data_IF_390838670768
#
_entry.id   IF_390838670768
#
_cell.length_a   1.000
_cell.length_b   1.000
_cell.length_c   1.000
_cell.angle_alpha   90.00
_cell.angle_beta   90.00
_cell.angle_gamma   90.00
#
_symmetry.space_group_name_H-M   'P 1'
#
loop_
_entity.id
_entity.type
_entity.pdbx_description
1 polymer ?
#
# COMPACT_ATOMS: atom_id res chain seq x y z
N UNK A 1 9.55 -29.36 -6.02
CA UNK A 1 9.43 -28.78 -7.04
C UNK A 1 7.92 -29.23 -7.35
N UNK A 2 7.82 -30.77 -7.27
CA UNK A 2 6.04 -31.16 -7.83
C UNK A 2 5.42 -30.94 -6.35
N UNK A 3 5.81 -31.18 -5.48
CA UNK A 3 4.87 -31.54 -3.75
C UNK A 3 4.82 -29.51 -3.75
N UNK A 4 5.81 -28.68 -3.78
CA UNK A 4 5.32 -27.15 -4.01
C UNK A 4 4.31 -26.78 -4.93
N UNK A 5 4.33 -26.83 -5.87
CA UNK A 5 3.03 -26.89 -7.38
C UNK A 5 1.92 -27.20 -6.42
N UNK A 6 1.56 -29.15 -6.23
CA UNK A 6 0.48 -29.06 -5.48
C UNK A 6 0.24 -28.81 -4.28
N UNK A 7 1.14 -28.11 -3.03
CA UNK A 7 0.66 -27.09 -2.31
C UNK A 7 -0.04 -25.94 -2.34
N UNK A 8 0.92 -25.21 -3.71
CA UNK A 8 0.85 -24.14 -3.71
C UNK A 8 -1.74 -24.07 -4.89
N UNK A 9 -1.31 -24.90 -5.29
CA UNK A 9 -2.66 -25.21 -6.03
C UNK A 9 -3.73 -25.85 -5.09
N UNK A 10 -3.49 -26.33 -3.98
CA UNK A 10 -4.65 -26.55 -2.52
C UNK A 10 -4.44 -25.36 -2.49
N UNK A 11 -3.52 -24.64 -1.90
CA UNK A 11 -3.75 -22.99 -1.36
C UNK A 11 -4.69 -22.21 -1.90
N UNK A 12 -4.49 -22.55 -3.19
CA UNK A 12 -5.49 -21.48 -4.63
C UNK A 12 -7.13 -21.72 -4.04
N UNK A 13 -6.93 -23.12 -4.60
CA UNK A 13 -8.86 -23.93 -3.98
C UNK A 13 -9.38 -23.78 -2.44
N UNK A 14 -8.14 -23.82 -1.84
CA UNK A 14 -8.59 -22.92 -0.40
C UNK A 14 -8.96 -21.78 -0.47
N UNK A 15 -8.82 -20.82 -0.42
CA UNK A 15 -8.79 -19.55 -1.04
C UNK A 15 -9.91 -19.63 -1.36
N UNK A 16 -9.94 -19.81 -2.80
CA UNK A 16 -11.72 -19.56 -3.58
C UNK A 16 -12.73 -19.70 -2.66
N UNK A 17 -12.12 -21.25 -1.83
CA UNK A 17 -13.61 -21.86 -0.76
C UNK A 17 -13.88 -20.66 0.11
N UNK A 18 -12.85 -20.17 1.08
CA UNK A 18 -12.52 -19.45 1.92
C UNK A 18 -13.32 -17.87 1.62
N UNK A 19 -13.96 -17.58 -0.09
CA UNK A 19 -14.04 -16.28 -0.58
C UNK A 19 -15.58 -16.75 -0.73
N UNK A 20 -15.87 -18.02 -1.29
CA UNK A 20 -17.78 -18.32 -1.20
C UNK A 20 -18.07 -18.74 0.37
N UNK A 21 -17.60 -18.71 0.99
CA UNK A 21 -18.16 -19.16 2.52
C UNK A 21 -18.60 -17.69 2.85
N UNK A 22 -20.33 -17.78 2.71
CA UNK A 22 -20.51 -16.81 3.32
C UNK A 22 -20.40 -16.84 4.79
N UNK A 23 -20.19 -17.53 5.55
CA UNK A 23 -20.35 -17.47 7.40
C UNK A 23 -19.34 -16.50 7.42
N UNK A 24 -18.04 -16.79 6.82
CA UNK A 24 -16.69 -16.47 7.12
C UNK A 24 -16.72 -14.85 6.72
N UNK A 25 -17.01 -14.51 5.65
CA UNK A 25 -17.52 -13.43 5.07
C UNK A 25 -18.54 -12.39 5.80
N UNK A 26 -19.42 -12.84 6.45
CA UNK A 26 -20.47 -12.32 7.74
C UNK A 26 -19.21 -12.10 9.19
N UNK A 27 -18.57 -13.48 9.17
CA UNK A 27 -17.47 -13.06 10.88
C UNK A 27 -16.61 -12.08 10.35
N UNK A 28 -15.99 -12.01 8.91
CA UNK A 28 -14.97 -11.03 8.50
C UNK A 28 -15.65 -10.00 8.58
N UNK A 29 -16.88 -9.65 8.10
CA UNK A 29 -17.31 -7.92 7.94
C UNK A 29 -17.94 -7.49 9.36
N UNK A 30 -17.96 -8.53 10.42
CA UNK A 30 -18.29 -8.04 11.48
C UNK A 30 -17.36 -7.56 12.56
N UNK A 31 -15.99 -8.77 11.93
CA UNK A 31 -14.80 -8.37 12.78
C UNK A 31 -13.96 -6.70 12.61
N UNK A 32 -14.04 -6.73 11.11
CA UNK A 32 -13.62 -5.24 10.74
C UNK A 32 -14.44 -4.35 11.61
N UNK A 33 -15.80 -4.18 11.60
CA UNK A 33 -16.46 -3.49 11.89
C UNK A 33 -16.14 -3.05 13.70
N UNK A 34 -15.82 -4.19 13.95
CA UNK A 34 -15.55 -4.04 15.58
C UNK A 34 -14.26 -3.14 16.14
N UNK A 35 -13.41 -3.96 15.21
CA UNK A 35 -11.87 -3.60 15.31
C UNK A 35 -11.65 -2.59 14.83
N UNK A 36 -12.24 -1.79 13.73
CA UNK A 36 -12.00 -0.30 13.52
C UNK A 36 -12.57 0.83 14.42
N UNK A 37 -13.99 0.35 14.90
CA UNK A 37 -14.39 1.15 15.79
C UNK A 37 -13.60 1.50 17.42
N UNK A 38 -12.36 0.12 17.67
CA UNK A 38 -11.21 -0.14 18.21
C UNK A 38 -10.58 0.44 17.56
N UNK A 39 -9.94 0.86 17.06
CA UNK A 39 -8.25 1.30 16.62
C UNK A 39 -7.61 0.25 16.35
N UNK A 40 -8.05 -0.78 16.40
CA UNK A 40 -7.21 -2.02 16.05
C UNK A 40 -5.71 -1.33 15.09
N UNK A 41 -5.76 -1.14 14.28
CA UNK A 41 -4.46 -1.01 13.34
C UNK A 41 -3.77 0.29 13.62
N UNK A 42 -4.29 0.97 15.27
CA UNK A 42 -3.21 2.16 15.33
C UNK A 42 -1.97 1.61 16.03
N UNK A 43 -2.51 0.20 16.60
CA UNK A 43 -1.79 -0.77 17.75
C UNK A 43 -0.69 -1.35 17.53
N UNK A 44 0.28 -1.02 16.61
CA UNK A 44 1.33 -1.68 15.77
C UNK A 44 2.15 -0.77 15.34
N UNK A 45 3.43 -1.43 15.24
CA UNK A 45 4.94 -1.15 15.44
C UNK A 45 5.60 -1.51 13.81
N UNK A 46 6.51 -0.83 13.27
CA UNK A 46 7.28 -1.77 12.57
C UNK A 46 8.31 -0.96 12.61
N UNK A 47 9.72 -1.32 13.25
CA UNK A 47 11.05 -1.24 12.95
C UNK A 47 10.88 0.17 14.16
N UNK A 48 10.17 0.53 15.32
CA UNK A 48 10.30 1.11 16.43
C UNK A 48 9.28 2.47 15.80
N UNK A 49 8.72 2.33 14.24
CA UNK A 49 7.54 2.97 14.55
C UNK A 49 6.63 3.12 14.52
N UNK A 50 5.54 3.87 14.48
CA UNK A 50 4.43 3.35 14.61
C UNK A 50 3.18 3.29 12.96
N UNK A 51 2.90 2.19 12.98
CA UNK A 51 2.12 1.50 11.73
C UNK A 51 0.78 1.26 11.50
N UNK A 52 0.31 2.87 10.98
CA UNK A 52 -1.15 2.28 11.04
C UNK A 52 -1.70 1.36 10.09
N UNK A 53 -1.72 -0.06 10.02
CA UNK A 53 -2.09 -0.94 9.33
C UNK A 53 -2.46 -2.32 10.20
N UNK A 54 -3.30 -2.83 9.21
CA UNK A 54 -3.35 -4.55 9.80
C UNK A 54 -2.17 -5.16 9.13
N UNK A 55 -2.12 -6.14 10.24
CA UNK A 55 -1.36 -7.09 10.38
C UNK A 55 -1.15 -8.20 8.81
N UNK A 56 -2.21 -8.46 8.52
CA UNK A 56 -2.64 -8.80 6.72
C UNK A 56 -2.29 -7.92 5.95
N UNK A 57 -2.97 -6.80 5.73
CA UNK A 57 -2.05 -5.67 4.90
C UNK A 57 -0.84 -6.02 4.57
N UNK A 58 0.09 -6.14 6.09
CA UNK A 58 1.61 -5.94 5.92
C UNK A 58 2.22 -7.32 5.44
N UNK A 59 1.20 -7.95 5.42
CA UNK A 59 2.05 -9.42 5.11
C UNK A 59 1.60 -9.30 3.20
N UNK A 60 0.25 -8.90 2.90
CA UNK A 60 0.50 -8.84 1.59
C UNK A 60 1.35 -7.72 0.93
N UNK A 61 1.87 -6.77 1.35
CA UNK A 61 2.71 -5.65 1.32
C UNK A 61 3.75 -6.01 0.86
N UNK A 62 4.46 -7.06 1.97
CA UNK A 62 5.56 -7.95 1.58
C UNK A 62 5.90 -8.69 0.50
N UNK A 63 4.68 -9.79 0.22
CA UNK A 63 4.57 -10.38 -0.98
C UNK A 63 4.36 -9.47 -2.32
N UNK A 64 3.74 -8.56 -2.39
CA UNK A 64 3.63 -7.82 -3.56
C UNK A 64 5.06 -7.08 -3.86
N UNK A 65 5.69 -6.70 -2.60
CA UNK A 65 7.30 -6.07 -3.00
C UNK A 65 7.95 -7.06 -2.83
N UNK A 66 8.08 -8.61 -2.83
CA UNK A 66 8.88 -9.31 -3.16
C UNK A 66 8.48 -9.77 -4.61
N UNK A 67 7.20 -9.43 -4.70
CA UNK A 67 7.19 -10.18 -6.19
C UNK A 67 7.47 -9.66 -7.91
N UNK A 68 7.41 -8.00 -7.21
CA UNK A 68 7.22 -6.97 -7.88
C UNK A 68 8.52 -6.86 -8.07
N UNK A 69 9.29 -6.60 -6.92
CA UNK A 69 11.27 -6.17 -6.31
C UNK A 69 10.92 -5.09 -6.97
N UNK A 70 10.17 -4.09 -6.48
CA UNK A 70 10.42 -2.41 -7.58
C UNK A 70 11.99 -1.73 -6.70
N UNK A 71 11.93 -1.17 -7.60
CA UNK A 71 13.02 0.01 -7.41
C UNK A 71 13.14 1.48 -6.98
N UNK A 72 10.83 1.46 -7.18
CA UNK A 72 10.44 3.21 -6.09
C UNK A 72 9.42 2.41 -5.79
N UNK A 73 9.23 2.80 -4.37
CA UNK A 73 8.06 2.85 -3.62
C UNK A 73 7.22 4.45 -3.28
N UNK A 74 6.32 4.55 -4.04
CA UNK A 74 5.96 5.75 -3.91
C UNK A 74 4.31 5.82 -2.64
N UNK A 75 4.43 6.24 -1.85
CA UNK A 75 3.56 6.41 -1.00
C UNK A 75 2.71 8.05 -0.14
N UNK A 76 1.77 8.17 -0.63
CA UNK A 76 0.81 9.40 -0.01
C UNK A 76 -0.05 8.96 1.17
N UNK A 77 0.48 9.94 2.46
CA UNK A 77 0.51 9.74 3.79
C UNK A 77 1.54 9.39 4.40
N UNK A 78 2.27 9.92 5.00
CA UNK A 78 3.24 9.80 5.77
C UNK A 78 3.00 9.44 7.12
N UNK A 79 1.95 9.81 7.70
CA UNK A 79 1.49 9.82 9.47
C UNK A 79 2.81 9.99 10.24
N UNK A 80 2.71 8.77 11.03
CA UNK A 80 3.98 8.48 12.35
C UNK A 80 5.00 7.74 11.28
N UNK A 81 5.49 7.57 9.76
CA UNK A 81 6.39 7.16 8.81
C UNK A 81 6.73 5.80 9.22
N UNK A 82 5.79 4.71 9.81
CA UNK A 82 5.69 3.32 9.73
C UNK A 82 5.58 2.66 8.78
N UNK A 83 5.00 2.87 7.66
CA UNK A 83 4.63 2.39 6.32
C UNK A 83 5.82 2.44 5.60
N UNK A 84 6.15 4.06 5.64
CA UNK A 84 7.71 3.85 4.24
C UNK A 84 9.32 3.42 5.52
N UNK A 85 9.04 3.07 6.30
CA UNK A 85 10.08 2.84 7.10
C UNK A 85 9.99 1.22 6.75
N UNK A 86 8.77 0.57 6.74
CA UNK A 86 8.53 -0.47 6.83
C UNK A 86 8.84 -0.90 4.98
N UNK A 87 8.53 -0.20 3.81
CA UNK A 87 8.58 0.05 2.34
C UNK A 87 10.04 -0.14 1.95
N UNK A 88 10.87 0.78 3.06
CA UNK A 88 12.60 0.85 3.28
C UNK A 88 12.91 -0.68 3.26
N UNK A 89 12.52 -1.32 4.47
CA UNK A 89 12.89 -2.41 5.14
C UNK A 89 13.11 -3.21 3.81
N UNK A 90 11.52 -3.42 3.16
CA UNK A 90 11.60 -4.81 2.12
C UNK A 90 12.75 -4.31 0.69
N UNK A 91 12.66 -3.17 0.78
CA UNK A 91 13.75 -2.70 -0.49
C UNK A 91 14.91 -2.97 0.28
N UNK A 92 15.35 -2.91 1.22
CA UNK A 92 16.67 -3.28 1.83
C UNK A 92 16.63 -4.79 2.02
N UNK A 93 15.76 -5.64 2.33
CA UNK A 93 15.84 -7.06 2.23
C UNK A 93 16.04 -7.42 0.64
N UNK A 94 15.48 -6.87 -0.25
CA UNK A 94 15.64 -7.09 -1.78
C UNK A 94 17.15 -7.20 -2.27
N UNK A 95 17.53 -5.50 -1.68
CA UNK A 95 19.21 -5.61 -2.41
C UNK A 95 20.28 -6.28 -1.70
N UNK A 96 19.82 -7.08 -0.13
CA UNK A 96 20.66 -7.82 0.81
C UNK A 96 20.43 -9.80 -0.18
N UNK A 97 18.93 -9.79 -0.67
CA UNK A 97 18.94 -11.26 -1.19
C UNK A 97 19.79 -11.10 -2.83
N UNK A 98 19.29 -9.90 -3.56
CA UNK A 98 20.13 -9.41 -4.68
C UNK A 98 21.92 -9.60 -4.77
N UNK A 99 22.43 -9.10 -3.41
CA UNK A 99 23.85 -9.53 -3.26
C UNK A 99 24.23 -10.95 -2.28
N UNK A 100 23.69 -11.30 -1.89
CA UNK A 100 23.93 -13.01 -2.01
C UNK A 100 23.56 -13.83 -2.81
N UNK A 101 22.58 -13.60 -3.88
CA UNK A 101 22.54 -14.71 -5.28
C UNK A 101 23.56 -14.63 -5.94
N UNK A 102 23.93 -12.93 -6.25
CA UNK A 102 25.30 -12.33 -7.09
C UNK A 102 26.45 -12.70 -6.26
N UNK A 103 26.98 -13.26 -5.07
CA UNK A 103 28.02 -12.95 -4.70
C UNK A 103 28.72 -11.27 -4.52
N UNK A 104 27.77 -10.69 -4.93
CA UNK A 104 28.70 -9.00 -4.57
C UNK A 104 28.07 -8.57 -3.14
N UNK A 105 28.72 -7.60 -2.65
CA UNK A 105 28.93 -6.76 -1.89
C UNK A 105 28.17 -5.34 -1.82
N UNK A 106 27.34 -5.30 -0.52
CA UNK A 106 26.33 -4.52 -0.05
C UNK A 106 27.14 -3.20 0.47
N UNK A 107 26.74 -2.11 -0.20
CA UNK A 107 26.81 -0.88 0.72
C UNK A 107 25.27 -0.39 1.00
N UNK A 108 24.94 -0.54 2.16
CA UNK A 108 23.70 -0.12 2.65
C UNK A 108 23.17 1.12 2.51
N UNK A 109 23.91 2.29 2.70
CA UNK A 109 24.07 3.63 2.64
C UNK A 109 23.60 4.19 0.88
N UNK A 110 23.99 3.16 0.52
CA UNK A 110 24.35 3.34 -1.30
C UNK A 110 23.32 2.66 -2.03
N UNK A 111 21.87 2.25 -1.66
CA UNK A 111 20.55 1.41 -2.21
C UNK A 111 20.24 2.39 -3.83
N UNK A 112 20.11 1.92 -4.80
CA UNK A 112 19.54 2.53 -6.21
C UNK A 112 17.90 2.45 -5.68
N UNK A 113 17.02 1.82 -4.79
CA UNK A 113 15.50 1.26 -4.33
C UNK A 113 15.72 2.67 -3.34
N UNK A 114 14.70 3.44 -3.45
CA UNK A 114 13.91 4.56 -2.59
C UNK A 114 12.51 3.91 -2.45
N UNK A 115 12.10 4.93 -1.10
CA UNK A 115 10.35 5.25 -0.87
C UNK A 115 10.39 6.95 -0.74
N UNK A 116 9.78 7.22 -1.74
CA UNK A 116 8.99 8.64 -1.58
C UNK A 116 7.98 8.22 -0.47
N UNK A 117 7.67 9.20 0.39
CA UNK A 117 6.47 9.52 0.86
C UNK A 117 6.01 10.79 0.74
N UNK A 118 4.87 11.44 0.51
CA UNK A 118 4.50 12.70 0.30
C UNK A 118 3.26 12.98 1.65
N UNK A 119 3.48 13.70 1.78
CA UNK A 119 2.05 14.17 3.49
C UNK A 119 2.24 15.97 3.25
N UNK A 120 0.76 16.01 3.29
CA UNK A 120 0.62 17.70 3.41
C UNK A 120 1.39 18.20 4.45
N UNK A 121 1.37 17.72 5.69
CA UNK A 121 1.75 18.17 7.06
C UNK A 121 2.92 16.98 7.54
N UNK A 122 4.00 16.91 7.40
CA UNK A 122 4.83 15.85 7.53
C UNK A 122 5.45 16.94 9.77
N UNK A 123 4.46 16.36 10.72
CA UNK A 123 5.04 16.81 11.81
C UNK A 123 6.21 16.82 12.49
N UNK A 124 6.65 17.83 12.76
CA UNK A 124 8.30 17.87 13.20
C UNK A 124 8.70 16.72 13.79
N UNK A 125 7.82 16.25 14.62
CA UNK A 125 8.92 15.03 15.80
C UNK A 125 8.52 13.64 14.86
N UNK A 126 7.62 13.95 13.77
CA UNK A 126 7.65 12.26 13.27
C UNK A 126 8.68 13.05 11.94
N UNK A 127 8.83 13.68 11.08
CA UNK A 127 10.50 13.92 10.77
C UNK A 127 11.48 13.96 11.16
N UNK A 128 12.02 14.44 12.49
CA UNK A 128 13.11 14.18 12.87
C UNK A 128 13.40 12.72 13.26
N UNK A 129 12.21 11.70 13.70
CA UNK A 129 12.52 10.18 13.92
C UNK A 129 12.50 9.16 12.96
N UNK A 130 12.15 10.19 11.98
CA UNK A 130 12.21 9.13 10.11
C UNK A 130 13.58 9.53 9.79
N UNK A 131 14.05 10.51 9.87
CA UNK A 131 15.47 11.20 8.97
C UNK A 131 16.48 10.65 10.36
N UNK A 132 16.37 10.46 11.27
CA UNK A 132 17.22 9.85 12.00
C UNK A 132 17.32 8.26 12.27
N UNK A 133 15.94 7.81 11.43
CA UNK A 133 16.07 6.28 11.58
C UNK A 133 16.98 5.20 10.47
N UNK A 134 18.07 4.04 10.67
CA UNK A 134 18.50 3.54 10.38
C UNK A 134 18.65 3.40 8.69
N UNK A 135 17.37 3.47 8.19
CA UNK A 135 17.27 3.28 7.14
C UNK A 135 16.36 4.40 6.21
N UNK A 136 16.84 5.85 6.85
CA UNK A 136 16.68 7.23 6.24
C UNK A 136 17.07 6.83 5.25
N UNK A 137 18.38 6.47 4.47
CA UNK A 137 18.87 6.91 2.87
C UNK A 137 18.31 6.72 2.17
N UNK A 138 16.94 5.72 2.49
CA UNK A 138 15.99 4.97 1.16
C UNK A 138 14.96 6.27 1.44
N UNK A 139 15.08 6.57 1.98
CA UNK A 139 13.17 7.44 2.06
C UNK A 139 13.79 8.96 1.51
N UNK A 140 12.98 9.38 0.73
CA UNK A 140 12.67 10.91 0.59
C UNK A 140 11.62 11.27 1.02
N UNK A 141 10.94 12.64 1.83
CA UNK A 141 10.07 12.99 2.13
C UNK A 141 9.54 14.61 1.60
N UNK A 142 8.66 14.24 0.33
CA UNK A 142 8.09 16.08 0.17
C UNK A 142 7.28 16.37 0.54
N UNK A 143 7.02 17.41 1.69
CA UNK A 143 5.44 17.94 2.27
C UNK A 143 5.00 19.21 1.20
N UNK A 144 3.81 18.78 1.29
CA UNK A 144 2.56 19.33 0.48
C UNK A 144 1.41 18.36 -0.20
N UNK A 145 0.62 18.88 -0.89
CA UNK A 145 -0.72 18.13 -0.83
C UNK A 145 -0.05 17.32 -2.08
N UNK A 146 -0.67 15.90 -2.33
CA UNK A 146 -0.34 14.62 -3.53
C UNK A 146 -0.93 15.17 -4.83
N UNK A 147 -1.98 15.80 -4.70
CA UNK A 147 -2.71 16.60 -5.64
C UNK A 147 -1.99 17.90 -6.14
N UNK A 148 -1.05 18.22 -5.81
CA UNK A 148 -0.70 19.89 -6.13
C UNK A 148 0.47 19.53 -7.17
N UNK A 149 0.29 20.32 -8.25
CA UNK A 149 0.86 20.54 -9.30
C UNK A 149 2.41 20.25 -9.30
N UNK A 150 2.68 21.22 -8.25
CA UNK A 150 4.50 20.90 -7.94
C UNK A 150 4.88 19.78 -7.50
N UNK A 151 3.99 19.50 -6.64
CA UNK A 151 4.34 17.81 -6.32
C UNK A 151 4.19 16.64 -7.19
N UNK A 152 3.43 16.52 -7.81
CA UNK A 152 3.00 15.62 -8.90
C UNK A 152 4.26 15.92 -9.69
N UNK A 153 4.47 16.89 -9.93
CA UNK A 153 6.15 17.16 -11.13
C UNK A 153 7.41 16.97 -10.08
N UNK A 154 7.54 17.11 -9.32
CA UNK A 154 8.70 16.50 -8.36
C UNK A 154 8.87 15.42 -8.35
N UNK A 155 7.77 14.67 -7.77
CA UNK A 155 7.05 13.11 -8.36
C UNK A 155 7.47 12.33 -9.54
N UNK A 156 6.85 12.80 -10.38
CA UNK A 156 7.50 12.38 -11.79
C UNK A 156 9.05 12.47 -12.08
N UNK A 157 9.79 13.92 -11.53
CA UNK A 157 10.87 14.28 -11.86
C UNK A 157 12.16 13.32 -11.24
N UNK A 158 11.75 12.86 -9.90
CA UNK A 158 12.42 11.92 -9.37
C UNK A 158 11.95 10.14 -9.96
N UNK A 159 10.81 9.72 -10.36
CA UNK A 159 10.31 8.37 -10.58
C UNK A 159 10.67 8.41 -11.87
N UNK A 160 11.17 9.12 -12.96
CA UNK A 160 11.97 9.41 -14.24
C UNK A 160 13.42 8.22 -14.03
N UNK A 161 14.07 8.02 -12.96
CA UNK A 161 15.19 7.53 -13.17
C UNK A 161 14.99 6.18 -12.66
N UNK A 162 13.54 5.66 -12.48
CA UNK A 162 13.31 4.29 -11.92
C UNK A 162 12.43 3.49 -13.02
N UNK A 163 12.73 2.15 -13.04
CA UNK A 163 12.27 1.21 -14.00
C UNK A 163 10.74 0.75 -13.31
N UNK A 164 11.29 -0.02 -12.27
CA UNK A 164 10.04 -0.72 -11.48
C UNK A 164 9.01 0.35 -10.32
N UNK A 165 7.98 0.64 -10.63
CA UNK A 165 7.92 1.48 -9.87
C UNK A 165 6.06 0.30 -9.15
N UNK A 166 6.34 0.98 -7.98
CA UNK A 166 5.06 0.54 -7.07
C UNK A 166 4.47 1.90 -6.41
N UNK A 167 3.09 2.29 -6.27
CA UNK A 167 2.26 3.25 -5.59
C UNK A 167 1.61 2.69 -4.59
N UNK A 168 1.54 3.26 -3.35
CA UNK A 168 0.64 3.41 -2.09
C UNK A 168 -0.02 4.45 -1.86
N UNK A 169 -1.62 4.37 -2.11
CA UNK A 169 -2.29 5.59 -1.96
C UNK A 169 -2.95 5.55 -0.65
N UNK A 170 -2.33 6.16 0.70
CA UNK A 170 -2.77 6.32 1.74
C UNK A 170 -3.26 7.32 2.69
N UNK A 171 -3.59 8.97 1.78
CA UNK A 171 -3.11 10.16 2.47
C UNK A 171 -4.92 10.46 2.69
N UNK A 172 -5.93 10.96 2.23
CA UNK A 172 -6.94 11.98 2.11
C UNK A 172 -8.55 10.42 1.64
N UNK A 173 -8.90 10.22 2.27
CA UNK A 173 -9.95 9.48 2.29
C UNK A 173 -11.59 9.81 1.63
N UNK A 174 -11.58 10.81 1.17
CA UNK A 174 -12.40 11.36 -0.19
C UNK A 174 -12.68 10.82 -1.25
N UNK A 175 -13.80 10.55 -1.89
CA UNK A 175 -13.55 9.97 -3.22
C UNK A 175 -12.68 11.38 -4.08
N UNK A 176 -13.20 12.37 -4.38
CA UNK A 176 -12.28 13.32 -5.36
C UNK A 176 -11.03 13.40 -4.85
N UNK A 177 -10.58 13.66 -3.51
CA UNK A 177 -8.66 13.36 -3.47
C UNK A 177 -8.16 12.06 -3.69
N UNK A 178 -8.71 10.94 -3.76
CA UNK A 178 -8.55 9.64 -4.42
C UNK A 178 -8.29 9.39 -5.66
N UNK A 179 -9.25 9.80 -6.54
CA UNK A 179 -9.53 9.91 -7.69
C UNK A 179 -8.22 10.62 -8.63
N UNK A 180 -8.20 11.77 -7.72
CA UNK A 180 -7.10 12.34 -8.38
C UNK A 180 -5.78 12.57 -7.94
N UNK A 181 -5.75 11.99 -6.91
CA UNK A 181 -4.57 10.92 -7.28
C UNK A 181 -3.94 9.60 -8.36
N UNK A 182 -5.30 8.69 -8.34
CA UNK A 182 -5.23 7.93 -8.93
C UNK A 182 -5.02 8.03 -10.51
N UNK A 183 -5.46 9.62 -10.97
CA UNK A 183 -5.34 10.05 -12.05
C UNK A 183 -3.92 10.86 -12.25
N UNK A 184 -3.49 11.49 -11.28
CA UNK A 184 -2.09 11.97 -11.11
C UNK A 184 -1.10 11.35 -11.54
N UNK A 185 -1.01 9.40 -10.73
CA UNK A 185 -0.06 8.60 -10.58
C UNK A 185 0.03 7.11 -11.17
N UNK A 186 -0.85 7.05 -11.60
CA UNK A 186 -1.58 5.87 -12.30
C UNK A 186 -0.28 5.33 -13.52
N UNK A 187 0.19 6.54 -14.33
CA UNK A 187 0.98 5.90 -15.64
C UNK A 187 2.33 5.73 -14.42
N UNK A 188 2.95 6.09 -13.74
CA UNK A 188 3.88 6.16 -12.94
C UNK A 188 4.40 4.55 -12.52
N UNK A 189 3.24 3.81 -12.19
CA UNK A 189 3.00 2.13 -12.05
C UNK A 189 3.55 1.20 -13.16
N UNK A 190 4.59 0.61 -13.29
CA UNK A 190 5.15 -0.56 -14.29
C UNK A 190 4.05 -1.05 -14.02
N UNK A 191 4.01 -1.91 -15.54
CA UNK A 191 3.62 -3.09 -16.22
C UNK A 191 3.76 -4.31 -15.12
N UNK A 192 2.79 -5.01 -14.35
CA UNK A 192 2.86 -5.86 -13.46
C UNK A 192 2.92 -5.93 -12.16
N UNK A 193 3.38 -4.10 -11.67
CA UNK A 193 2.99 -3.48 -10.66
C UNK A 193 1.94 -3.56 -10.37
N UNK A 194 1.97 -2.70 -8.77
CA UNK A 194 0.62 -2.01 -8.19
C UNK A 194 0.37 -0.81 -8.21
N UNK A 195 -0.56 -0.21 -8.28
CA UNK A 195 -1.33 0.73 -6.92
C UNK A 195 -2.07 0.04 -5.87
N UNK A 196 -2.01 0.36 -4.82
CA UNK A 196 -2.75 -0.47 -3.47
C UNK A 196 -3.19 0.95 -2.74
N UNK A 197 -4.57 1.09 -3.00
CA UNK A 197 -5.32 1.83 -2.19
C UNK A 197 -5.80 1.86 -0.91
N UNK A 198 -5.45 2.22 0.15
CA UNK A 198 -5.70 1.76 1.51
C UNK A 198 -7.04 2.19 1.80
N UNK A 199 -7.99 2.25 2.74
CA UNK A 199 -9.10 2.54 3.08
C UNK A 199 -10.62 2.18 2.71
N UNK A 200 -10.35 1.83 1.61
CA UNK A 200 -11.38 1.54 0.70
C UNK A 200 -12.24 0.68 1.35
N UNK A 201 -12.14 -0.17 2.81
CA UNK A 201 -13.13 -1.10 3.53
C UNK A 201 -14.10 0.59 3.86
N UNK A 202 -13.65 1.96 3.99
CA UNK A 202 -15.01 2.66 4.46
C UNK A 202 -16.15 2.55 3.76
N UNK A 203 -16.06 2.06 2.73
CA UNK A 203 -17.38 2.48 1.89
C UNK A 203 -18.13 0.78 2.74
N UNK A 204 -17.76 0.08 3.10
CA UNK A 204 -18.50 -1.26 3.79
C UNK A 204 -18.37 -1.12 5.69
N UNK A 205 -17.88 0.18 5.87
CA UNK A 205 -17.99 0.29 7.20
C UNK A 205 -19.90 0.86 7.75
N UNK A 206 -20.15 0.78 8.93
CA UNK A 206 -21.14 1.72 9.45
C UNK A 206 -21.05 3.13 9.32
N UNK A 207 -21.73 4.07 8.89
CA UNK A 207 -22.04 5.13 8.90
C UNK A 207 -21.59 5.90 10.00
N UNK A 208 -21.37 5.50 10.95
CA UNK A 208 -21.72 5.73 12.85
C UNK A 208 -19.70 6.18 12.85
N UNK A 209 -18.96 5.20 12.15
CA UNK A 209 -17.40 5.42 12.41
C UNK A 209 -17.13 6.31 11.37
N UNK A 210 -17.83 7.12 10.53
CA UNK A 210 -16.82 8.15 9.76
C UNK A 210 -17.95 9.37 10.39
N UNK A 211 -18.60 9.57 11.49
CA UNK A 211 -19.88 10.55 11.21
C UNK A 211 -18.88 11.99 11.40
N UNK A 212 -17.88 11.86 11.98
CA UNK A 212 -16.63 13.23 12.12
C UNK A 212 -16.08 13.32 11.20
N UNK A 213 -15.77 12.92 10.02
CA UNK A 213 -14.81 12.72 8.87
C UNK A 213 -15.28 13.29 7.40
N UNK A 214 -14.52 13.91 6.74
CA UNK A 214 -15.33 14.22 5.29
C UNK A 214 -15.51 13.27 4.46
N UNK A 215 -15.38 12.02 4.81
CA UNK A 215 -15.23 10.57 3.86
C UNK A 215 -16.01 9.95 4.88
N UNK A 216 -16.82 8.59 4.16
CA UNK A 216 -17.64 7.55 4.63
C UNK A 216 -18.52 7.06 3.43
N UNK A 217 -19.92 5.92 4.26
CA UNK A 217 -20.15 5.28 2.70
C UNK A 217 -20.70 6.01 1.59
N UNK A 218 -20.47 5.96 0.38
CA UNK A 218 -20.59 6.55 -0.93
C UNK A 218 -19.86 7.98 -1.20
N UNK A 219 -18.41 8.36 -0.50
CA UNK A 219 -17.64 9.19 -0.44
C UNK A 219 -16.10 8.54 -0.10
N UNK A 220 -15.88 7.90 -0.62
CA UNK A 220 -14.33 7.33 -0.21
C UNK A 220 -14.21 6.70 -1.28
N UNK A 221 -12.06 5.80 -0.87
CA UNK A 221 -11.31 5.35 -1.82
C UNK A 221 -11.72 4.17 -2.41
N UNK A 222 -13.16 3.57 -2.23
CA UNK A 222 -13.57 2.53 -2.97
C UNK A 222 -14.02 2.85 -4.32
N UNK A 223 -14.90 4.25 -3.30
CA UNK A 223 -15.93 4.59 -4.71
C UNK A 223 -15.18 5.56 -6.00
N UNK A 224 -13.73 5.58 -5.71
CA UNK A 224 -13.03 6.63 -6.28
C UNK A 224 -12.38 5.31 -7.15
N UNK A 225 -12.03 3.84 -6.93
CA UNK A 225 -10.90 3.25 -7.32
C UNK A 225 -12.47 2.97 -8.62
N UNK A 226 -13.26 2.70 -8.27
CA UNK A 226 -14.70 1.82 -9.30
C UNK A 226 -14.83 2.99 -10.38
N UNK A 227 -14.60 4.16 -10.14
CA UNK A 227 -14.66 5.42 -10.85
C UNK A 227 -13.62 5.33 -11.79
N UNK A 228 -12.37 5.28 -11.39
CA UNK A 228 -11.06 4.96 -11.96
C UNK A 228 -11.10 3.97 -12.75
N UNK A 229 -11.34 2.49 -12.35
CA UNK A 229 -11.10 1.79 -13.23
C UNK A 229 -12.53 1.40 -14.67
N UNK A 230 -13.54 2.30 -14.01
CA UNK A 230 -14.66 2.42 -15.45
C UNK A 230 -13.74 3.30 -16.19
N UNK A 231 -13.07 4.03 -16.28
CA UNK A 231 -12.19 4.75 -17.52
C UNK A 231 -10.93 4.00 -18.02
N UNK A 232 -10.27 3.39 -17.05
CA UNK A 232 -9.26 2.95 -17.07
C UNK A 232 -8.74 1.59 -16.85
N UNK A 233 -8.56 0.94 -18.47
CA UNK A 233 -8.54 -0.58 -18.46
C UNK A 233 -7.01 -1.25 -18.43
N UNK A 234 -6.54 -0.65 -17.65
CA UNK A 234 -4.65 -1.02 -17.47
C UNK A 234 -4.47 -1.80 -16.13
N UNK A 235 -5.42 -1.03 -15.78
CA UNK A 235 -5.45 -1.98 -14.11
C UNK A 235 -6.84 -2.87 -14.06
N UNK A 236 -6.59 -3.53 -12.82
CA UNK A 236 -7.37 -4.88 -12.79
C UNK A 236 -7.50 -5.10 -10.97
N UNK A 237 -8.73 -4.92 -10.35
CA UNK A 237 -8.62 -5.75 -8.93
C UNK A 237 -8.14 -7.15 -9.11
N UNK A 238 -7.01 -7.61 -8.22
CA UNK A 238 -6.55 -8.96 -7.76
C UNK A 238 -7.34 -9.25 -6.43
N UNK A 239 -8.10 -9.84 -6.81
CA UNK A 239 -9.12 -10.46 -5.92
C UNK A 239 -8.40 -11.44 -5.12
N UNK A 240 -7.48 -11.87 -5.84
CA UNK A 240 -7.04 -13.08 -5.12
C UNK A 240 -6.38 -13.22 -3.72
N UNK A 241 -5.44 -11.54 -3.74
CA UNK A 241 -5.12 -10.99 -2.20
C UNK A 241 -6.37 -10.74 -0.96
N UNK A 242 -7.18 -9.87 -1.44
CA UNK A 242 -8.65 -9.78 -0.60
C UNK A 242 -9.13 -10.93 -0.12
N UNK A 243 -9.54 -11.99 -1.37
CA UNK A 243 -9.53 -13.41 -0.93
C UNK A 243 -8.57 -14.14 0.13
N UNK A 244 -7.60 -14.40 0.12
CA UNK A 244 -6.14 -14.41 0.81
C UNK A 244 -6.21 -14.43 2.22
N UNK A 245 -6.37 -12.69 2.61
CA UNK A 245 -6.26 -12.01 3.28
C UNK A 245 -7.62 -12.06 4.25
N UNK A 246 -8.60 -11.90 3.52
CA UNK A 246 -10.39 -12.04 4.44
C UNK A 246 -10.50 -10.98 5.02
N UNK A 247 -9.15 -11.00 6.00
CA UNK A 247 -9.20 -9.16 7.07
C UNK A 247 -8.50 -8.01 6.04
N UNK A 248 -8.93 -7.32 5.69
CA UNK A 248 -7.85 -5.97 4.86
C UNK A 248 -8.89 -4.77 4.91
N UNK A 249 -8.06 -3.75 5.21
CA UNK A 249 -8.64 -2.27 5.03
C UNK A 249 -8.54 -1.66 3.15
N UNK A 250 -8.38 -2.51 2.49
CA UNK A 250 -8.32 -2.32 1.32
C UNK A 250 -8.71 -3.14 0.23
N UNK A 251 -10.04 -3.72 0.27
CA UNK A 251 -11.39 -4.39 -0.26
C UNK A 251 -11.08 -3.66 -1.65
N UNK A 252 -11.21 -4.44 -2.49
CA UNK A 252 -10.92 -4.04 -4.46
C UNK A 252 -9.70 -2.75 -4.40
N UNK A 253 -8.83 -2.41 -3.45
CA UNK A 253 -7.34 -1.67 -3.50
C UNK A 253 -6.56 -1.98 -4.34
N UNK A 254 -6.63 -3.43 -4.10
CA UNK A 254 -5.04 -4.03 -4.99
C UNK A 254 -5.56 -4.19 -6.18
N UNK A 255 -4.76 -2.94 -6.91
CA UNK A 255 -4.75 -2.53 -7.94
C UNK A 255 -3.60 -3.23 -9.27
N UNK A 256 -3.31 -4.24 -10.03
CA UNK A 256 -2.63 -4.58 -10.71
C UNK A 256 -2.58 -4.16 -11.92
N UNK A 257 -1.35 -3.78 -12.55
CA UNK A 257 -1.15 -2.74 -13.43
C UNK A 257 -0.95 -4.13 -14.65
N UNK A 258 -1.53 -4.00 -15.92
CA UNK A 258 -2.10 -5.05 -16.83
C UNK A 258 -1.39 -4.76 -18.43
N UNK A 259 -1.23 -3.88 -18.54
CA UNK A 259 -1.05 -3.13 -19.63
C UNK A 259 -0.40 -1.48 -19.59
#
# INVERSE_FOLDING_TARGET
>A
MRQDRMFQEQCVDEIRKMAESTSLCELTSRWMSLSCEKKYSYHFRWAGRPIIQYPQDIVAMQEIIFDVKPDLIIETGIAHGGSIIFSAAMLAQLDLFEAIESGSTINPLHSKRKVIGIDIDIREHNRVQIESHPLSSRIQMLQGSSIDAEIIKKVYEIAAGYEKVLLCLDSNHTHDHVLAELEAYADLVSVGSYCVVFDTIVEDLPESLSSDRPWGPGNNPKTAVHSFLAKDTRFVVDEFIENKLMITVAPDGYLKRIK
#
